data_IF_293922182334
#
_entry.id   IF_293922182334
#
_cell.length_a   1.000
_cell.length_b   1.000
_cell.length_c   1.000
_cell.angle_alpha   90.00
_cell.angle_beta   90.00
_cell.angle_gamma   90.00
#
_symmetry.space_group_name_H-M   'P 1'
#
loop_
_entity.id
_entity.type
_entity.pdbx_description
1 polymer ?
#
# COMPACT_ATOMS: atom_id res chain seq x y z
N UNK A 1 13.19 0.50 -14.56
CA UNK A 1 11.78 0.71 -13.47
C UNK A 1 11.12 -0.45 -14.03
N UNK A 2 11.25 -1.62 -13.39
CA UNK A 2 9.65 -2.39 -13.94
C UNK A 2 8.46 -1.85 -14.17
N UNK A 3 8.05 -1.34 -14.95
CA UNK A 3 6.29 -1.28 -15.10
C UNK A 3 5.51 -2.08 -15.20
N UNK A 4 4.78 -1.66 -13.46
CA UNK A 4 3.39 -2.31 -13.48
C UNK A 4 2.56 -1.92 -14.66
N UNK A 5 2.18 -2.96 -15.36
CA UNK A 5 1.09 -2.97 -16.62
C UNK A 5 -0.16 -2.83 -16.34
N UNK A 6 -0.96 -1.99 -15.99
CA UNK A 6 -2.40 -2.20 -15.39
C UNK A 6 -3.08 -1.49 -16.04
N UNK A 7 -4.67 -1.68 -16.61
CA UNK A 7 -5.86 -1.40 -17.45
C UNK A 7 -6.93 -1.20 -15.91
N UNK A 8 -8.18 -0.55 -16.75
CA UNK A 8 -9.06 0.04 -15.83
C UNK A 8 -9.99 -0.97 -15.61
N UNK A 9 -10.31 -1.23 -14.45
CA UNK A 9 -11.45 -1.91 -14.34
C UNK A 9 -12.77 -1.94 -15.04
N UNK A 10 -12.93 -3.02 -15.57
CA UNK A 10 -14.80 -3.13 -16.66
C UNK A 10 -16.01 -2.97 -15.55
N UNK A 11 -16.03 -3.57 -14.34
CA UNK A 11 -16.80 -3.16 -13.47
C UNK A 11 -16.40 -2.43 -12.45
N UNK A 12 -16.57 -1.10 -11.79
CA UNK A 12 -17.27 -0.17 -11.47
C UNK A 12 -18.17 -0.22 -10.22
N UNK A 13 -18.19 0.23 -8.87
CA UNK A 13 -19.04 0.84 -8.37
C UNK A 13 -19.39 2.28 -7.39
N UNK A 14 -19.49 2.83 -7.47
CA UNK A 14 -19.35 4.25 -6.64
C UNK A 14 -19.45 4.09 -5.20
N UNK A 15 -18.78 4.39 -4.29
CA UNK A 15 -19.22 4.35 -2.76
C UNK A 15 -18.57 6.05 -2.25
N UNK A 16 -19.90 6.57 -1.82
CA UNK A 16 -19.33 7.84 -0.71
C UNK A 16 -18.78 8.75 -2.06
N UNK A 17 -19.04 8.64 -3.46
CA UNK A 17 -18.20 9.82 -4.53
C UNK A 17 -16.59 8.82 -5.15
N UNK A 18 -16.18 8.19 -4.50
CA UNK A 18 -15.29 7.50 -5.11
C UNK A 18 -15.34 6.10 -5.41
N UNK A 19 -14.65 6.02 -6.81
CA UNK A 19 -14.95 4.85 -7.83
C UNK A 19 -14.00 3.67 -7.23
N UNK A 20 -14.65 2.43 -7.41
CA UNK A 20 -14.04 1.44 -6.44
C UNK A 20 -14.30 -0.12 -7.77
N UNK A 21 -13.18 -1.02 -7.63
CA UNK A 21 -14.02 -2.13 -8.15
C UNK A 21 -15.01 -2.95 -8.20
N UNK A 22 -16.17 -3.28 -8.47
CA UNK A 22 -16.92 -3.89 -8.57
C UNK A 22 -17.41 -4.34 -7.52
N UNK A 23 -16.51 -5.46 -7.47
CA UNK A 23 -16.57 -6.62 -6.34
C UNK A 23 -16.27 -6.31 -5.28
N UNK A 24 -15.33 -5.09 -4.88
CA UNK A 24 -14.29 -4.48 -3.40
C UNK A 24 -16.00 -4.09 -2.59
N UNK A 25 -15.84 -5.01 -1.30
CA UNK A 25 -17.09 -4.65 0.02
C UNK A 25 -16.13 -3.68 0.70
N UNK A 26 -16.69 -2.89 1.63
CA UNK A 26 -16.30 -1.75 1.90
C UNK A 26 -15.79 -2.40 3.17
N UNK A 27 -15.83 -3.49 3.75
CA UNK A 27 -15.39 -4.55 4.83
C UNK A 27 -14.20 -4.94 4.97
N UNK A 28 -13.95 -5.28 3.29
CA UNK A 28 -12.39 -5.73 2.87
C UNK A 28 -11.63 -4.58 3.21
N UNK A 29 -12.09 -3.18 2.29
CA UNK A 29 -10.81 -2.41 2.05
C UNK A 29 -9.73 -2.03 3.03
N UNK A 30 -8.66 -2.24 2.50
CA UNK A 30 -7.36 -1.96 3.55
C UNK A 30 -6.54 -0.71 2.32
N UNK A 31 -5.94 0.59 2.64
CA UNK A 31 -5.77 1.79 1.90
C UNK A 31 -3.88 1.95 2.35
N UNK A 32 -3.45 1.61 1.26
CA UNK A 32 -1.36 1.56 1.54
C UNK A 32 -0.82 2.38 0.47
N UNK A 33 0.17 2.46 0.39
CA UNK A 33 0.97 3.69 -0.55
C UNK A 33 2.37 4.68 0.16
N UNK A 34 3.03 5.11 -0.59
CA UNK A 34 3.69 5.78 0.46
C UNK A 34 3.30 7.06 0.95
N UNK A 35 4.40 8.11 1.83
CA UNK A 35 4.22 8.53 2.43
C UNK A 35 3.22 9.78 1.39
N UNK A 36 2.29 10.52 2.20
CA UNK A 36 1.74 11.85 1.21
C UNK A 36 0.71 10.99 -0.04
N UNK A 37 0.73 10.08 -0.32
CA UNK A 37 -0.46 9.71 -1.57
C UNK A 37 -1.88 9.49 -1.37
N UNK A 38 -2.05 10.57 -0.01
CA UNK A 38 -3.57 10.72 0.20
C UNK A 38 -4.41 9.70 0.50
N UNK A 39 -3.89 8.15 1.39
CA UNK A 39 -4.43 7.10 1.94
C UNK A 39 -5.39 8.04 2.78
N UNK A 40 -5.23 8.77 4.20
CA UNK A 40 -5.90 9.10 4.89
C UNK A 40 -7.09 10.63 4.46
N UNK A 41 -7.40 10.77 3.21
CA UNK A 41 -7.88 11.70 2.10
C UNK A 41 -9.05 10.60 1.86
N UNK A 42 -8.74 9.74 1.30
CA UNK A 42 -9.83 8.07 0.80
C UNK A 42 -10.28 7.93 1.96
N UNK A 43 -9.64 7.41 3.26
CA UNK A 43 -10.04 6.87 4.40
C UNK A 43 -11.37 7.71 4.64
N UNK A 44 -11.10 9.01 5.08
CA UNK A 44 -11.67 10.07 5.57
C UNK A 44 -13.12 10.35 4.71
N UNK A 45 -13.38 10.36 3.89
CA UNK A 45 -14.43 10.70 2.48
C UNK A 45 -15.16 9.28 2.70
N UNK A 46 -14.32 7.98 3.01
CA UNK A 46 -15.12 6.69 2.99
C UNK A 46 -16.04 6.69 4.64
N UNK A 47 -15.55 7.54 5.61
CA UNK A 47 -16.09 7.70 6.70
C UNK A 47 -15.23 6.21 7.77
N UNK A 48 -14.04 6.27 7.26
CA UNK A 48 -13.25 4.59 7.76
C UNK A 48 -12.63 5.59 9.16
N UNK A 49 -11.85 4.18 9.68
CA UNK A 49 -11.15 4.57 10.91
C UNK A 49 -9.78 5.44 10.83
N UNK A 50 -9.59 6.42 11.17
CA UNK A 50 -8.66 7.70 10.79
C UNK A 50 -7.28 6.80 11.83
N UNK A 51 -7.48 5.98 13.11
CA UNK A 51 -6.15 5.45 13.57
C UNK A 51 -5.81 4.34 12.41
N UNK A 52 -3.74 5.04 11.90
CA UNK A 52 -3.37 4.03 11.27
C UNK A 52 -2.94 2.47 11.65
N UNK A 53 -3.29 2.03 10.67
CA UNK A 53 -2.66 0.58 10.99
C UNK A 53 -1.31 0.26 10.58
N UNK A 54 -0.46 -1.00 11.58
CA UNK A 54 1.52 -1.38 11.01
C UNK A 54 0.53 -3.18 10.32
N UNK A 55 1.41 -3.18 9.80
CA UNK A 55 1.60 -4.62 9.09
C UNK A 55 3.02 -4.68 8.52
N UNK A 56 3.77 -5.64 9.67
CA UNK A 56 5.21 -5.93 9.34
C UNK A 56 4.91 -7.31 7.91
N UNK A 57 5.17 -7.05 6.67
CA UNK A 57 5.05 -8.32 5.79
C UNK A 57 5.71 -10.37 5.96
N UNK A 58 6.88 -9.78 7.36
CA UNK A 58 7.84 -10.38 7.52
C UNK A 58 7.22 -11.58 8.67
N UNK A 59 6.17 -11.14 9.02
CA UNK A 59 5.91 -11.59 10.32
C UNK A 59 5.13 -12.62 10.18
N UNK A 60 5.01 -14.14 11.02
CA UNK A 60 4.18 -15.05 10.94
C UNK A 60 2.74 -14.62 11.07
N UNK A 61 1.96 -15.18 10.31
CA UNK A 61 0.36 -14.51 10.41
C UNK A 61 -0.22 -13.18 10.51
N UNK A 62 0.72 -11.96 10.08
CA UNK A 62 0.94 -10.75 9.70
C UNK A 62 -1.03 -10.45 9.36
N UNK A 63 -1.84 -11.50 8.50
CA UNK A 63 -3.12 -11.60 7.87
C UNK A 63 -4.02 -11.88 9.13
N UNK A 64 -3.37 -11.94 10.67
CA UNK A 64 -4.86 -12.33 11.72
C UNK A 64 -4.17 -11.03 12.26
N UNK A 65 -3.50 -9.65 12.23
CA UNK A 65 -3.26 -8.81 13.04
C UNK A 65 -4.50 -8.04 13.43
N UNK A 66 -4.48 -7.78 14.69
CA UNK A 66 -5.80 -6.67 15.69
C UNK A 66 -5.46 -5.47 14.06
N UNK A 67 -4.60 -4.98 13.92
CA UNK A 67 -4.62 -3.61 12.85
C UNK A 67 -5.26 -3.85 11.89
N UNK A 68 -5.58 -5.12 11.45
CA UNK A 68 -6.32 -5.53 10.46
C UNK A 68 -7.66 -5.52 10.68
N UNK A 69 -8.76 -5.32 11.95
CA UNK A 69 -9.83 -5.85 12.01
C UNK A 69 -10.82 -4.97 11.64
N UNK A 70 -10.53 -3.49 12.18
CA UNK A 70 -11.51 -2.31 11.27
C UNK A 70 -11.27 -1.68 10.28
N UNK A 71 -12.12 -1.88 9.36
CA UNK A 71 -11.89 -1.48 7.95
C UNK A 71 -13.38 -0.37 7.22
N UNK A 72 -13.22 0.45 6.70
CA UNK A 72 -11.74 0.71 5.61
C UNK A 72 -10.88 1.50 6.94
N UNK A 73 -9.54 1.16 6.45
CA UNK A 73 -8.35 1.40 7.14
C UNK A 73 -7.15 1.87 6.51
N UNK A 74 -6.20 3.11 6.85
CA UNK A 74 -4.57 3.25 6.41
C UNK A 74 -4.00 2.22 6.88
N UNK A 75 -3.04 1.56 6.06
CA UNK A 75 -2.48 0.59 6.32
C UNK A 75 -0.59 0.98 5.71
N UNK A 76 0.35 1.18 6.66
CA UNK A 76 1.50 1.14 6.43
C UNK A 76 2.11 -0.27 6.83
N UNK A 77 3.21 -0.60 6.01
CA UNK A 77 3.45 -2.11 5.42
C UNK A 77 5.24 -1.70 5.96
N UNK A 78 5.13 -2.45 6.63
CA UNK A 78 7.12 -2.90 7.18
C UNK A 78 7.33 -3.86 6.22
N UNK A 79 8.71 -3.68 5.35
CA UNK A 79 8.75 -4.49 4.03
C UNK A 79 10.36 -4.86 4.77
N UNK A 80 10.67 -6.73 4.57
CA UNK A 80 11.60 -6.91 4.49
C UNK A 80 12.65 -6.32 3.41
N UNK A 81 13.89 -6.13 4.30
CA UNK A 81 14.81 -5.34 3.22
C UNK A 81 15.93 -6.34 3.19
N UNK A 82 16.89 -6.62 2.36
CA UNK A 82 17.94 -7.58 2.51
C UNK A 82 19.50 -6.76 3.17
N UNK A 83 19.67 -7.79 4.24
CA UNK A 83 20.80 -7.03 5.23
C UNK A 83 19.73 -6.49 6.62
N UNK A 84 18.74 -6.09 6.08
CA UNK A 84 18.29 -5.73 7.69
C UNK A 84 17.14 -6.67 8.62
N UNK A 85 17.76 -6.25 9.70
CA UNK A 85 16.94 -7.74 10.37
C UNK A 85 15.50 -7.64 10.94
N UNK A 86 15.34 -6.64 10.53
CA UNK A 86 13.28 -6.01 11.27
C UNK A 86 13.16 -5.85 9.73
N UNK A 87 12.22 -5.46 9.40
CA UNK A 87 10.99 -5.19 8.27
C UNK A 87 11.22 -3.40 8.88
N UNK A 88 11.03 -2.62 7.90
CA UNK A 88 11.28 -1.64 7.76
C UNK A 88 10.36 -0.68 6.73
N UNK A 89 9.57 0.56 7.20
CA UNK A 89 9.07 1.39 6.08
C UNK A 89 9.65 1.89 5.47
N UNK A 90 9.20 2.55 4.18
CA UNK A 90 10.12 3.45 3.25
C UNK A 90 10.34 4.88 3.87
N UNK A 91 9.73 4.86 5.26
CA UNK A 91 10.06 6.14 5.68
C UNK A 91 11.01 6.24 7.29
N UNK A 92 11.26 5.23 7.12
CA UNK A 92 12.24 4.57 8.73
C UNK A 92 13.54 5.42 8.45
N UNK A 93 14.55 6.01 9.01
CA UNK A 93 15.54 6.49 9.33
C UNK A 93 17.08 5.53 8.47
N UNK A 94 16.68 4.26 9.16
CA UNK A 94 17.34 3.34 8.78
C UNK A 94 17.18 3.31 7.21
N UNK A 95 15.76 2.84 6.16
CA UNK A 95 15.99 3.01 5.17
C UNK A 95 16.25 4.39 4.45
N UNK A 96 15.78 5.49 4.63
CA UNK A 96 16.37 6.95 4.29
C UNK A 96 18.34 6.45 3.82
N UNK A 97 18.35 6.81 5.11
CA UNK A 97 20.07 7.15 5.34
C UNK A 97 20.91 5.78 4.45
N UNK A 98 20.26 4.84 3.83
CA UNK A 98 20.96 3.32 3.78
C UNK A 98 21.85 3.88 2.67
N UNK A 99 23.10 3.23 2.40
CA UNK A 99 23.85 3.56 1.56
C UNK A 99 24.49 1.79 1.15
N UNK A 100 24.66 1.35 0.22
CA UNK A 100 23.92 1.25 -1.52
C UNK A 100 21.98 1.32 -0.48
N UNK A 101 21.06 2.23 -1.42
CA UNK A 101 19.96 1.58 -1.19
C UNK A 101 19.60 0.05 -1.09
N UNK A 102 18.55 -0.27 -0.05
CA UNK A 102 18.25 -1.29 0.41
C UNK A 102 17.21 -2.08 -0.83
N UNK A 103 17.77 -3.07 -1.11
CA UNK A 103 16.63 -4.07 -1.84
C UNK A 103 15.49 -4.81 -0.87
N UNK A 104 14.00 -4.77 -1.47
CA UNK A 104 13.33 -5.89 -1.31
C UNK A 104 14.07 -7.23 -0.85
N UNK A 105 13.64 -7.78 0.17
CA UNK A 105 13.81 -9.74 0.38
C UNK A 105 12.33 -10.42 0.64
N UNK A 106 12.15 -10.85 -0.97
CA UNK A 106 11.04 -11.30 -1.31
C UNK A 106 11.03 -12.43 -0.84
N UNK A 107 11.71 -13.41 -0.29
CA UNK A 107 12.00 -14.75 0.33
C UNK A 107 11.48 -14.72 1.72
N UNK A 108 11.73 -13.73 2.28
CA UNK A 108 11.26 -12.88 4.03
C UNK A 108 9.75 -12.85 4.10
N UNK A 109 9.04 -12.13 2.88
CA UNK A 109 7.82 -11.84 2.95
C UNK A 109 6.69 -13.40 3.06
N UNK A 110 6.37 -13.42 3.86
CA UNK A 110 5.34 -14.56 4.63
C UNK A 110 4.23 -14.16 4.14
N UNK A 111 3.37 -15.25 3.46
CA UNK A 111 2.10 -15.13 2.66
C UNK A 111 0.74 -15.63 3.16
N UNK A 112 0.01 -15.02 2.96
CA UNK A 112 -0.76 -16.06 3.68
C UNK A 112 -1.70 -17.68 3.21
N UNK A 113 -1.54 -18.52 4.22
CA UNK A 113 -1.86 -20.22 3.33
C UNK A 113 -3.00 -20.06 2.30
N UNK A 114 -3.00 -20.85 1.02
CA UNK A 114 -4.18 -21.58 0.54
C UNK A 114 -5.45 -21.87 1.69
N UNK A 115 -6.30 -21.64 1.26
CA UNK A 115 -8.06 -21.85 1.43
C UNK A 115 -7.68 -23.87 1.81
N UNK A 116 -7.31 -24.13 2.97
CA UNK A 116 -7.82 -25.56 2.93
C UNK A 116 -8.64 -26.75 2.92
N UNK A 117 -9.85 -25.94 3.65
CA UNK A 117 -11.48 -26.67 3.89
C UNK A 117 -12.32 -25.63 3.38
N UNK A 118 -13.53 -25.97 3.16
CA UNK A 118 -14.90 -25.40 2.86
C UNK A 118 -15.12 -24.24 3.74
N UNK A 119 -15.44 -24.46 4.70
CA UNK A 119 -15.45 -23.38 6.13
C UNK A 119 -14.14 -22.97 6.48
N UNK A 120 -13.01 -23.24 5.89
CA UNK A 120 -11.82 -22.36 6.51
C UNK A 120 -11.84 -20.98 5.72
N UNK A 121 -11.44 -19.59 6.14
CA UNK A 121 -10.88 -18.74 5.90
C UNK A 121 -10.19 -18.19 4.81
N UNK A 122 -11.02 -17.89 3.75
CA UNK A 122 -9.76 -17.44 2.40
C UNK A 122 -9.34 -16.12 2.72
N UNK A 123 -7.84 -16.14 3.21
CA UNK A 123 -7.30 -15.25 3.88
C UNK A 123 -6.81 -14.11 2.65
N UNK A 124 -6.81 -14.93 1.58
CA UNK A 124 -5.76 -13.89 0.20
C UNK A 124 -7.34 -13.10 -0.68
N UNK A 125 -7.87 -13.81 -0.54
CA UNK A 125 -9.67 -12.83 -0.81
C UNK A 125 -10.60 -11.75 0.52
N UNK A 126 -9.37 -12.15 1.88
CA UNK A 126 -10.47 -11.94 3.39
C UNK A 126 -10.44 -10.27 3.03
N UNK A 127 -9.68 -10.00 2.57
CA UNK A 127 -9.00 -8.11 2.25
C UNK A 127 -8.35 -8.31 0.99
N UNK A 128 -9.02 -6.65 0.39
CA UNK A 128 -8.68 -6.12 -1.05
C UNK A 128 -7.67 -4.99 -0.44
N UNK A 129 -6.45 -4.53 -1.02
CA UNK A 129 -5.70 -3.78 -0.80
C UNK A 129 -5.86 -3.03 -1.78
N UNK A 130 -6.25 -2.04 -1.75
CA UNK A 130 -6.16 -0.65 -2.48
C UNK A 130 -4.71 0.00 -2.96
N UNK A 131 -3.55 -0.17 -3.21
CA UNK A 131 -2.37 0.71 -3.18
C UNK A 131 -2.74 1.98 -4.23
N UNK A 132 -2.26 3.14 -3.17
CA UNK A 132 -2.35 4.70 -4.05
C UNK A 132 -0.91 5.01 -4.54
N UNK A 133 -0.81 5.17 -5.84
CA UNK A 133 0.51 5.26 -6.80
C UNK A 133 0.32 6.08 -7.39
N UNK A 134 0.41 7.41 -6.87
CA UNK A 134 0.43 8.31 -7.61
C UNK A 134 1.75 8.48 -8.82
N UNK A 135 1.85 9.74 -9.38
CA UNK A 135 2.92 10.18 -10.53
C UNK A 135 4.10 10.70 -9.50
N UNK A 136 5.48 10.45 -9.43
CA UNK A 136 6.91 10.92 -8.83
C UNK A 136 6.05 12.41 -8.87
N UNK A 137 6.34 13.30 -9.69
CA UNK A 137 6.14 14.59 -9.86
C UNK A 137 5.03 15.32 -8.95
N UNK A 138 3.99 14.34 -8.82
CA UNK A 138 2.59 15.01 -8.55
C UNK A 138 2.86 15.03 -6.87
N UNK A 139 3.60 13.31 -6.57
CA UNK A 139 3.59 12.99 -5.12
C UNK A 139 4.38 14.08 -4.41
N UNK A 140 5.82 14.73 -5.28
CA UNK A 140 6.51 15.69 -4.76
C UNK A 140 6.20 17.23 -4.50
N UNK A 141 4.88 17.73 -5.51
CA UNK A 141 4.57 18.21 -5.03
C UNK A 141 3.48 18.63 -4.09
N UNK A 142 2.72 17.65 -3.83
CA UNK A 142 1.89 17.63 -3.14
C UNK A 142 3.14 17.49 -1.12
N UNK A 143 3.91 16.73 -1.29
CA UNK A 143 4.78 16.35 0.10
C UNK A 143 5.62 17.66 0.35
N UNK A 144 5.75 18.50 -0.71
CA UNK A 144 6.30 19.73 -0.76
C UNK A 144 5.37 21.04 0.16
N UNK A 145 4.27 21.05 -0.62
CA UNK A 145 3.03 21.92 0.01
C UNK A 145 2.85 21.30 1.38
N UNK A 146 2.71 20.10 1.67
CA UNK A 146 2.47 19.30 3.36
C UNK A 146 3.46 19.54 3.79
N UNK A 147 5.18 19.68 3.83
CA UNK A 147 6.09 20.57 4.71
C UNK A 147 5.85 21.59 5.10
N UNK A 148 5.17 22.93 3.90
CA UNK A 148 5.21 23.98 4.55
C UNK A 148 4.17 24.22 5.58
N UNK A 149 3.17 23.30 5.78
CA UNK A 149 2.04 23.28 6.89
C UNK A 149 2.80 22.91 8.44
N UNK A 150 4.39 22.35 8.26
CA UNK A 150 4.99 22.09 9.03
C UNK A 150 4.64 20.71 10.24
N UNK A 151 3.72 20.19 9.66
CA UNK A 151 3.00 18.20 10.46
C UNK A 151 3.02 17.08 10.22
N UNK A 152 4.44 17.37 9.45
CA UNK A 152 4.96 16.22 8.90
C UNK A 152 6.60 15.94 8.80
N UNK A 153 7.44 15.70 9.84
CA UNK A 153 8.74 15.13 9.75
C UNK A 153 9.56 14.33 8.57
N UNK A 154 8.44 13.33 8.31
CA UNK A 154 8.49 12.68 7.06
C UNK A 154 8.74 13.28 5.45
N UNK A 155 8.21 14.60 5.49
CA UNK A 155 8.61 15.16 4.62
C UNK A 155 9.74 16.34 4.52
N UNK A 156 10.37 16.45 5.55
CA UNK A 156 11.84 17.28 5.55
C UNK A 156 12.52 16.68 4.71
N UNK A 157 13.40 17.43 4.30
CA UNK A 157 14.44 16.86 2.44
C UNK A 157 14.14 15.96 1.99
N UNK A 158 12.70 16.10 1.37
CA UNK A 158 11.87 14.89 0.47
C UNK A 158 13.00 15.45 -0.69
N UNK A 159 13.11 14.77 -1.68
CA UNK A 159 13.38 14.83 -3.38
C UNK A 159 12.83 14.06 -4.02
N UNK A 160 12.97 14.22 -5.71
CA UNK A 160 12.12 13.31 -6.48
C UNK A 160 13.25 11.73 -6.20
N UNK A 161 14.20 11.99 -6.17
CA UNK A 161 15.12 10.38 -6.34
C UNK A 161 14.63 9.60 -5.30
N UNK A 162 14.01 10.07 -3.80
CA UNK A 162 13.48 9.13 -2.79
C UNK A 162 12.06 8.50 -3.13
N UNK A 163 11.17 10.36 -3.78
CA UNK A 163 10.16 9.18 -3.90
C UNK A 163 10.09 8.38 -5.09
N UNK A 164 10.86 8.36 -6.27
CA UNK A 164 11.12 7.25 -7.24
C UNK A 164 11.27 5.89 -6.88
N UNK A 165 12.24 6.11 -5.56
CA UNK A 165 12.48 4.99 -4.41
C UNK A 165 11.45 4.18 -3.91
N UNK A 166 10.78 5.00 -3.04
CA UNK A 166 9.41 4.94 -2.40
C UNK A 166 8.32 4.23 -3.09
N UNK A 167 7.66 4.37 -4.36
CA UNK A 167 7.11 4.12 -5.25
C UNK A 167 7.21 2.96 -5.93
N UNK A 168 8.67 2.68 -6.14
CA UNK A 168 9.50 1.61 -6.35
C UNK A 168 9.28 0.87 -5.64
N UNK A 169 9.71 0.38 -4.41
CA UNK A 169 9.11 -0.14 -3.15
C UNK A 169 7.87 -0.91 -3.38
N UNK A 170 6.76 0.02 -3.55
CA UNK A 170 5.79 0.09 -3.04
C UNK A 170 4.74 -0.56 -4.60
N UNK A 171 5.16 -0.54 -5.46
CA UNK A 171 5.05 -1.28 -6.98
C UNK A 171 5.85 -2.84 -6.74
N UNK A 172 6.95 -2.87 -6.43
CA UNK A 172 7.35 -4.17 -6.96
C UNK A 172 6.64 -5.39 -5.62
N UNK A 173 6.32 -4.64 -4.74
CA UNK A 173 5.27 -5.24 -4.29
C UNK A 173 4.00 -5.34 -3.80
N UNK A 174 3.14 -4.53 -4.59
CA UNK A 174 2.12 -5.22 -5.08
C UNK A 174 1.96 -6.04 -6.52
N UNK A 175 2.85 -5.79 -7.23
CA UNK A 175 3.05 -7.20 -8.54
C UNK A 175 3.15 -7.87 -7.76
N UNK A 176 4.32 -8.33 -6.87
CA UNK A 176 4.73 -9.62 -6.16
C UNK A 176 3.44 -10.18 -5.51
N UNK A 177 2.65 -9.62 -4.65
CA UNK A 177 2.24 -10.39 -4.02
C UNK A 177 0.24 -10.55 -4.44
N UNK A 178 0.27 -9.87 -6.00
CA UNK A 178 -0.44 -10.35 -6.94
C UNK A 178 -0.82 -11.26 -7.70
N UNK A 179 1.17 -11.48 -7.94
CA UNK A 179 1.31 -12.96 -8.23
C UNK A 179 1.18 -13.99 -7.13
N UNK A 180 1.18 -13.78 -6.42
CA UNK A 180 0.60 -14.78 -5.41
C UNK A 180 -0.26 -14.92 -4.50
N UNK A 181 -1.55 -14.23 -5.95
CA UNK A 181 -2.86 -14.14 -5.67
C UNK A 181 -3.33 -13.32 -4.36
N UNK A 182 -3.02 -12.72 -4.03
CA UNK A 182 -3.23 -11.93 -2.67
C UNK A 182 -4.36 -10.50 -3.63
N UNK A 183 -5.49 -10.67 -2.98
CA UNK A 183 -6.48 -9.45 -3.75
C UNK A 183 -6.05 -7.76 -3.96
N UNK A 184 -5.49 -7.36 -4.96
CA UNK A 184 -4.47 -6.01 -4.79
C UNK A 184 -5.34 -5.19 -5.95
N UNK A 185 -5.27 -3.74 -6.05
CA UNK A 185 -6.08 -3.49 -7.54
C UNK A 185 -4.46 -2.10 -6.80
N UNK A 186 -4.42 -1.21 -7.86
CA UNK A 186 -3.95 0.56 -7.83
C UNK A 186 -4.67 1.59 -8.14
N UNK A 187 -4.34 2.25 -7.72
CA UNK A 187 -4.98 3.95 -7.83
C UNK A 187 -4.05 4.83 -8.01
N UNK A 188 -4.28 5.61 -8.99
CA UNK A 188 -3.04 6.77 -8.83
C UNK A 188 -3.61 8.22 -8.87
N UNK A 189 -3.19 7.97 -6.94
CA UNK A 189 -3.40 9.23 -6.12
C UNK A 189 -5.29 9.05 -6.42
N UNK A 190 -5.78 10.24 -5.40
CA UNK A 190 -7.25 10.29 -5.07
C UNK A 190 -8.21 10.23 -6.12
N UNK A 191 -7.77 11.39 -7.10
CA UNK A 191 -8.65 11.29 -8.43
C UNK A 191 -9.02 10.01 -9.25
N UNK A 192 -8.00 9.40 -9.06
CA UNK A 192 -7.52 8.25 -10.43
C UNK A 192 -9.00 6.98 -10.16
N UNK A 193 -9.11 6.53 -10.98
CA UNK A 193 -10.00 5.14 -11.21
C UNK A 193 -9.10 3.91 -10.55
N UNK A 194 -9.66 2.99 -10.29
CA UNK A 194 -8.69 1.57 -9.87
C UNK A 194 -8.64 0.99 -11.50
N UNK A 195 -7.46 0.41 -11.19
CA UNK A 195 -6.55 0.33 -11.71
C UNK A 195 -6.34 -1.45 -11.62
N UNK A 196 -6.72 -2.38 -13.03
CA UNK A 196 -6.40 -3.85 -12.21
C UNK A 196 -5.25 -4.19 -12.70
N UNK A 197 -4.04 -4.85 -11.75
CA UNK A 197 -2.69 -5.33 -12.37
C UNK A 197 -3.25 -6.50 -13.54
N UNK A 198 -2.09 -6.25 -14.56
CA UNK A 198 -2.24 -7.02 -15.62
C UNK A 198 -0.51 -7.56 -15.79
N UNK A 199 -0.55 -9.14 -15.67
CA UNK A 199 0.87 -9.56 -15.88
C UNK A 199 0.98 -9.50 -17.79
#
# INVERSE_FOLDING_TARGET
>A
MDSLHTRPFESTKNIKGITFPGFVSFRQLLITGPPGAGKSTIIRQLGGWSEEGYIDLSLKNWWTAQSLSLRPREIHLGFPFKGAKEALTVFDKAWIDASPPLEIDFERIVLPPPKRFFFSVNWKERYVFEFILPEPDALLRQRIKRAKLGTHHVDEAVNLERIKRQLSVFRQVAKYLHQQGISIYIREGTEGGPLQIID
#
